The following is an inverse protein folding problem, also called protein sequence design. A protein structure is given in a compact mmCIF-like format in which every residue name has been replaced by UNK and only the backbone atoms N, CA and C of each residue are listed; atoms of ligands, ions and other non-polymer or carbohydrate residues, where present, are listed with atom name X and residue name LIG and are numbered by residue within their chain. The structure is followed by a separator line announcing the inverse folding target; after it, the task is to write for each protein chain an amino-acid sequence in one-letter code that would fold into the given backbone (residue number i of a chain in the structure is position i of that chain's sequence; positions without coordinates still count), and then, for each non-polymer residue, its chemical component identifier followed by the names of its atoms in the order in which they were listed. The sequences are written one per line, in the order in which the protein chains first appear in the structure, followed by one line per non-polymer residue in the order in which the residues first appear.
data_IF_209267182001
#
_entry.id   IF_209267182001
#
_cell.length_a   1.000
_cell.length_b   1.000
_cell.length_c   1.000
_cell.angle_alpha   90.00
_cell.angle_beta   90.00
_cell.angle_gamma   90.00
#
_symmetry.space_group_name_H-M   'P 1'
#
loop_
_entity.id
_entity.type
_entity.pdbx_description
1 polymer ?
#
# COMPACT_ATOMS: atom_id res chain seq x y z
N UNK A 1 15.95 -8.46 25.39
CA UNK A 1 15.96 -8.03 23.78
C UNK A 1 15.73 -8.84 22.66
N UNK A 2 16.16 -10.48 22.42
CA UNK A 2 15.42 -11.15 22.30
C UNK A 2 13.88 -11.28 22.21
N UNK A 3 13.30 -11.52 23.45
CA UNK A 3 11.66 -11.26 23.25
C UNK A 3 11.03 -9.92 22.96
N UNK A 4 11.89 -8.55 22.96
CA UNK A 4 11.29 -7.49 22.84
C UNK A 4 11.24 -7.53 21.34
N UNK A 5 12.32 -8.03 20.32
CA UNK A 5 12.07 -7.88 18.88
C UNK A 5 10.75 -8.88 18.43
N UNK A 6 10.47 -10.24 19.01
CA UNK A 6 9.15 -10.84 18.70
C UNK A 6 8.21 -9.91 18.47
N UNK A 7 7.75 -9.51 20.13
CA UNK A 7 6.78 -8.23 20.08
C UNK A 7 6.84 -7.11 18.73
N UNK A 8 7.64 -6.79 18.75
CA UNK A 8 7.56 -5.90 17.62
C UNK A 8 7.57 -5.98 16.51
N UNK A 9 7.93 -7.34 15.84
CA UNK A 9 7.44 -8.48 14.75
C UNK A 9 6.31 -8.93 14.45
N UNK A 10 5.64 -9.10 15.62
CA UNK A 10 4.14 -9.11 15.82
C UNK A 10 3.22 -7.96 15.89
N UNK A 11 3.36 -6.80 16.37
CA UNK A 11 2.94 -5.81 16.32
C UNK A 11 3.11 -5.39 14.30
N UNK A 12 4.25 -5.29 13.82
CA UNK A 12 4.55 -4.88 12.68
C UNK A 12 3.47 -5.63 11.21
N UNK A 13 2.70 -7.01 11.46
CA UNK A 13 1.91 -7.25 10.64
C UNK A 13 0.19 -7.75 11.42
N UNK A 14 0.18 -7.18 12.60
CA UNK A 14 -1.02 -7.45 13.01
C UNK A 14 -2.64 -6.81 12.00
N UNK A 15 -3.54 -7.17 11.96
CA UNK A 15 -4.96 -6.65 11.39
C UNK A 15 -5.62 -6.42 12.60
N UNK A 16 -6.67 -5.34 13.06
CA UNK A 16 -7.77 -5.17 14.04
C UNK A 16 -8.69 -5.03 13.35
N UNK A 17 -9.61 -5.95 13.62
CA UNK A 17 -11.18 -6.29 13.05
C UNK A 17 -12.17 -5.63 14.21
N UNK A 18 -13.17 -4.99 13.96
CA UNK A 18 -13.97 -4.90 14.54
C UNK A 18 -15.54 -5.44 13.63
N UNK A 19 -16.25 -5.76 14.68
CA UNK A 19 -17.25 -6.56 14.01
C UNK A 19 -18.55 -6.36 14.74
N UNK A 20 -19.83 -5.55 14.15
CA UNK A 20 -21.14 -5.30 14.91
C UNK A 20 -21.81 -6.32 15.07
N UNK A 21 -22.41 -6.73 15.98
CA UNK A 21 -23.21 -7.66 16.06
C UNK A 21 -24.84 -7.73 15.59
N UNK A 22 -25.22 -8.44 14.37
CA UNK A 22 -25.94 -8.74 13.51
C UNK A 22 -26.36 -9.61 12.40
N UNK A 23 -27.40 -10.15 11.80
CA UNK A 23 -27.42 -10.16 10.34
C UNK A 23 -26.21 -9.60 9.30
N UNK A 24 -26.43 -8.95 9.67
CA UNK A 24 -25.63 -7.90 8.05
C UNK A 24 -24.60 -8.02 9.04
N UNK A 25 -23.24 -8.12 8.49
CA UNK A 25 -22.10 -7.72 8.95
C UNK A 25 -21.28 -6.48 8.32
N UNK A 26 -21.11 -5.58 9.47
CA UNK A 26 -20.01 -4.28 9.16
C UNK A 26 -18.79 -4.59 9.60
N UNK A 27 -17.74 -4.52 8.88
CA UNK A 27 -16.26 -4.77 9.83
C UNK A 27 -15.55 -3.58 9.59
N UNK A 28 -15.04 -3.02 9.98
CA UNK A 28 -13.99 -1.83 10.20
C UNK A 28 -12.44 -3.05 10.35
N UNK A 29 -11.80 -2.81 9.38
CA UNK A 29 -10.47 -3.55 9.56
C UNK A 29 -9.56 -2.31 9.33
N UNK A 30 -8.34 -2.11 10.57
CA UNK A 30 -7.31 -1.32 10.55
C UNK A 30 -6.03 -2.35 9.77
N UNK A 31 -5.29 -2.13 8.88
CA UNK A 31 -4.33 -2.97 8.50
C UNK A 31 -3.10 -1.94 8.76
N UNK A 32 -2.04 -2.38 9.37
CA UNK A 32 -0.56 -1.76 9.43
C UNK A 32 0.72 -2.59 9.18
N UNK A 33 1.90 -2.43 8.59
CA UNK A 33 3.05 -3.04 8.62
C UNK A 33 3.73 -2.78 7.31
N UNK A 34 4.55 -4.04 7.11
CA UNK A 34 5.30 -3.58 5.64
C UNK A 34 4.92 -4.06 4.37
N UNK A 35 5.41 -2.51 3.44
CA UNK A 35 4.53 -2.86 2.04
C UNK A 35 5.94 -3.31 1.33
N UNK A 36 5.28 -3.83 0.08
CA UNK A 36 6.30 -3.58 -1.14
C UNK A 36 5.73 -3.30 -1.89
N UNK A 37 6.38 -2.06 -2.87
CA UNK A 37 6.08 -2.05 -4.41
C UNK A 37 6.51 -2.32 -5.18
N UNK A 38 6.00 -2.75 -6.45
CA UNK A 38 6.50 -2.65 -7.64
C UNK A 38 5.61 -1.46 -8.19
N UNK A 39 6.20 -0.82 -9.19
CA UNK A 39 6.14 0.38 -10.05
C UNK A 39 6.33 0.18 -11.47
N UNK A 40 5.97 0.25 -12.37
CA UNK A 40 7.07 1.03 -13.92
C UNK A 40 6.42 2.51 -13.82
N UNK A 41 7.39 3.45 -14.08
CA UNK A 41 7.17 4.63 -14.20
C UNK A 41 6.87 4.88 -15.40
N UNK A 42 6.37 4.69 -16.60
CA UNK A 42 6.40 4.53 -18.06
C UNK A 42 6.75 5.86 -18.52
N UNK A 43 6.47 6.88 -17.81
CA UNK A 43 6.93 8.37 -18.14
C UNK A 43 8.22 8.99 -18.43
N UNK A 44 8.87 8.23 -17.50
CA UNK A 44 10.43 8.44 -16.97
C UNK A 44 11.82 7.61 -17.43
N UNK A 45 11.40 6.31 -17.29
CA UNK A 45 11.88 5.38 -17.01
C UNK A 45 10.89 3.79 -17.54
N UNK A 46 11.77 2.67 -18.51
CA UNK A 46 11.39 1.31 -18.51
C UNK A 46 11.75 0.72 -17.52
N UNK A 47 12.34 1.21 -16.42
CA UNK A 47 12.47 0.06 -15.09
C UNK A 47 11.61 0.36 -14.31
N UNK A 48 11.40 -1.17 -14.09
CA UNK A 48 10.42 -1.45 -12.67
C UNK A 48 11.11 -0.80 -11.62
N UNK A 49 10.55 -0.02 -10.53
CA UNK A 49 10.97 0.38 -9.36
C UNK A 49 10.42 -0.09 -8.25
N UNK A 50 11.22 -1.28 -7.59
CA UNK A 50 11.32 -1.95 -6.19
C UNK A 50 11.25 -1.34 -4.88
N UNK A 51 9.86 -1.05 -3.99
CA UNK A 51 10.36 0.06 -2.99
C UNK A 51 9.99 -1.25 -1.76
N UNK A 52 10.36 -1.32 -0.78
CA UNK A 52 10.02 -1.41 0.49
C UNK A 52 9.26 -0.53 1.08
N UNK A 53 8.79 -0.57 2.19
CA UNK A 53 7.98 0.49 3.22
C UNK A 53 7.94 -0.01 4.53
N UNK A 54 8.43 0.30 5.38
CA UNK A 54 8.25 0.02 6.95
C UNK A 54 6.84 0.39 7.32
N UNK A 55 6.52 1.76 6.80
CA UNK A 55 4.97 2.43 7.45
C UNK A 55 4.04 2.01 6.09
N UNK A 56 3.09 1.22 6.22
CA UNK A 56 2.14 1.25 5.37
C UNK A 56 0.96 0.83 6.52
N UNK A 57 0.02 1.81 6.19
CA UNK A 57 -1.14 2.09 7.02
C UNK A 57 -2.38 1.62 6.08
N UNK A 58 -3.39 0.57 6.19
CA UNK A 58 -4.90 0.45 5.76
C UNK A 58 -5.53 0.53 6.52
N UNK A 59 -6.59 1.55 6.11
CA UNK A 59 -8.20 1.83 6.58
C UNK A 59 -9.20 0.78 5.77
N UNK A 60 -10.04 -0.55 5.80
CA UNK A 60 -10.99 -1.07 5.12
C UNK A 60 -12.31 -1.14 6.07
N UNK A 61 -13.57 -0.12 5.38
CA UNK A 61 -14.66 -0.42 5.43
C UNK A 61 -15.89 -1.88 4.82
N UNK A 62 -15.93 -2.68 5.11
CA UNK A 62 -16.83 -3.86 4.70
C UNK A 62 -18.09 -3.79 5.33
N UNK A 63 -19.39 -3.79 4.24
CA UNK A 63 -20.90 -4.01 4.77
C UNK A 63 -21.23 -4.96 3.75
N UNK A 64 -21.70 -5.78 4.45
CA UNK A 64 -22.48 -7.34 4.22
C UNK A 64 -23.89 -7.01 4.14
N UNK A 65 -24.72 -7.02 3.37
CA UNK A 65 -26.36 -6.81 3.23
C UNK A 65 -26.49 -7.04 1.81
N UNK A 66 -27.66 -7.08 1.66
CA UNK A 66 -28.31 -6.88 0.26
C UNK A 66 -27.44 -6.44 -0.51
N UNK A 67 -27.17 -4.97 -0.16
CA UNK A 67 -26.21 -4.15 -1.21
C UNK A 67 -24.89 -4.24 -0.32
N UNK A 68 -23.53 -4.74 -0.97
CA UNK A 68 -22.63 -4.84 -0.97
C UNK A 68 -21.60 -3.68 -1.15
N UNK A 69 -20.89 -3.17 0.07
CA UNK A 69 -20.10 -2.13 0.10
C UNK A 69 -18.35 -2.35 0.45
N UNK A 70 -17.48 -2.19 -0.14
CA UNK A 70 -16.38 -2.19 0.77
C UNK A 70 -15.53 -1.03 0.06
N UNK A 71 -15.10 -0.23 0.86
CA UNK A 71 -14.51 0.95 0.98
C UNK A 71 -12.88 0.48 1.85
N UNK A 72 -11.97 1.28 0.81
CA UNK A 72 -10.53 0.97 1.66
C UNK A 72 -9.93 2.04 0.87
N UNK A 73 -8.93 2.25 2.12
CA UNK A 73 -7.82 3.44 1.93
C UNK A 73 -6.56 3.18 2.16
N UNK A 74 -5.45 3.38 1.68
CA UNK A 74 -4.07 2.64 2.15
C UNK A 74 -3.29 3.79 1.93
N UNK A 75 -1.92 4.10 2.97
CA UNK A 75 -1.24 5.01 3.06
C UNK A 75 0.15 4.18 2.83
N UNK A 76 1.39 4.45 2.00
CA UNK A 76 2.11 4.03 2.44
C UNK A 76 3.40 5.18 2.11
N UNK A 77 4.67 4.75 2.75
CA UNK A 77 5.63 5.75 2.30
C UNK A 77 6.84 5.09 1.75
N UNK A 78 7.02 4.64 0.28
CA UNK A 78 8.19 3.84 -0.11
C UNK A 78 9.71 4.65 -0.14
N UNK A 79 10.75 4.38 0.42
CA UNK A 79 11.93 4.64 -0.05
C UNK A 79 12.40 4.26 -0.75
N UNK A 80 12.22 4.32 -2.78
CA UNK A 80 13.29 3.79 -3.71
C UNK A 80 14.41 3.77 -3.48
N UNK A 81 15.12 2.82 -2.79
CA UNK A 81 16.64 2.48 -2.95
C UNK A 81 16.81 2.17 -4.40
N UNK A 82 17.66 2.96 -5.28
CA UNK A 82 17.70 2.15 -6.49
C UNK A 82 19.12 2.31 -5.86
N UNK A 83 18.98 0.58 -6.08
CA UNK A 83 20.14 -0.32 -5.82
C UNK A 83 21.84 0.70 -6.18
N UNK A 84 21.75 1.10 -7.77
CA UNK A 84 22.54 1.33 -8.44
C UNK A 84 21.84 3.23 -9.06
N UNK A 85 22.63 3.85 -8.64
CA UNK A 85 23.21 5.04 -9.77
C UNK A 85 22.93 5.02 -11.39
N UNK A 86 22.13 4.95 -12.41
CA UNK A 86 22.43 5.15 -13.43
C UNK A 86 22.30 6.07 -14.80
N UNK A 87 22.73 6.88 -15.40
CA UNK A 87 22.87 7.69 -16.04
C UNK A 87 21.73 7.78 -17.42
N UNK A 88 20.96 8.71 -17.56
CA UNK A 88 20.11 8.20 -18.81
C UNK A 88 20.48 10.28 -19.61
N UNK A 89 20.00 9.37 -21.00
CA UNK A 89 19.67 11.05 -21.70
C UNK A 89 18.32 11.29 -21.37
N UNK A 90 18.06 12.28 -21.18
CA UNK A 90 16.64 13.21 -20.95
C UNK A 90 16.48 14.25 -21.79
N UNK A 91 15.60 13.45 -22.64
CA UNK A 91 14.59 14.59 -23.44
C UNK A 91 14.44 15.56 -23.33
N UNK A 92 13.74 15.65 -22.01
CA UNK A 92 13.32 17.41 -21.93
C UNK A 92 14.42 18.49 -21.62
N UNK A 93 15.18 17.87 -20.92
CA UNK A 93 16.57 18.45 -20.87
C UNK A 93 17.70 18.65 -21.80
N UNK A 94 17.74 17.90 -22.47
CA UNK A 94 18.11 17.27 -23.29
C UNK A 94 20.18 17.32 -23.21
N UNK A 95 20.58 16.74 -21.73
CA UNK A 95 21.30 16.44 -21.45
C UNK A 95 21.04 15.27 -21.09
N UNK A 96 22.54 14.56 -20.28
CA UNK A 96 22.56 13.61 -19.54
C UNK A 96 22.68 13.86 -17.56
N UNK A 97 21.43 13.06 -17.72
CA UNK A 97 21.09 13.13 -16.17
C UNK A 97 21.27 11.73 -15.40
N UNK A 98 22.30 11.69 -14.23
CA UNK A 98 21.88 10.58 -13.25
C UNK A 98 21.18 10.72 -11.93
N UNK A 99 20.38 9.13 -12.29
CA UNK A 99 19.34 9.60 -11.35
C UNK A 99 19.52 9.34 -9.81
N UNK A 100 18.92 9.73 -9.04
CA UNK A 100 18.87 10.03 -7.60
C UNK A 100 18.32 9.28 -6.84
N UNK A 101 18.80 9.05 -5.76
CA UNK A 101 17.41 8.02 -4.07
C UNK A 101 16.25 9.15 -4.41
N UNK A 102 15.15 8.25 -4.91
CA UNK A 102 13.89 8.90 -4.50
C UNK A 102 13.26 8.32 -3.75
N UNK A 103 12.20 9.11 -2.86
CA UNK A 103 10.96 8.34 -1.97
C UNK A 103 8.92 8.84 -2.70
N UNK A 104 9.00 7.77 -2.39
CA UNK A 104 7.17 8.05 -3.20
C UNK A 104 6.64 7.97 -2.01
N UNK A 105 5.45 8.67 -1.12
CA UNK A 105 3.91 8.45 -0.87
C UNK A 105 2.95 7.81 -1.26
N UNK A 106 2.74 7.50 -1.35
CA UNK A 106 1.24 6.45 -1.95
C UNK A 106 0.19 6.17 -1.19
N UNK A 107 -1.15 6.86 -1.63
CA UNK A 107 -2.52 7.11 -1.07
C UNK A 107 -2.64 6.07 -2.52
N UNK A 108 -3.91 4.96 -1.97
CA UNK A 108 -4.74 4.09 -2.77
C UNK A 108 -5.79 4.15 -2.34
N UNK A 109 -6.90 4.26 -2.91
CA UNK A 109 -8.52 4.60 -2.87
C UNK A 109 -9.22 3.81 -3.93
N UNK A 110 -9.82 2.36 -2.80
CA UNK A 110 -10.78 1.86 -4.07
C UNK A 110 -12.33 1.99 -3.05
N UNK A 111 -13.12 2.23 -3.89
CA UNK A 111 -14.59 1.92 -3.83
C UNK A 111 -15.16 0.72 -4.46
N UNK A 112 -15.63 -0.51 -3.86
CA UNK A 112 -16.79 -1.54 -4.38
C UNK A 112 -18.52 -1.60 -3.95
N UNK A 113 -18.93 -1.45 -5.13
CA UNK A 113 -20.50 -1.30 -4.82
C UNK A 113 -20.78 -2.52 -5.18
N UNK A 114 -21.89 -3.84 -4.91
CA UNK A 114 -22.85 -4.51 -5.74
C UNK A 114 -23.49 -5.18 -5.31
N UNK A 115 -25.08 -5.70 -6.08
CA UNK A 115 -26.07 -6.68 -5.18
C UNK A 115 -25.40 -7.92 -4.92
N UNK A 116 -26.08 -8.01 -3.77
CA UNK A 116 -25.34 -9.18 -2.67
C UNK A 116 -26.78 -10.67 -3.87
N UNK A 117 -26.29 -11.30 -4.71
CA UNK A 117 -27.08 -12.08 -5.47
C UNK A 117 -27.32 -13.55 -4.74
N UNK A 118 -26.94 -13.64 -3.37
CA UNK A 118 -27.17 -15.11 -2.45
C UNK A 118 -27.47 -14.60 -1.48
N UNK A 119 -28.24 -13.55 -0.80
CA UNK A 119 -28.87 -12.96 0.43
C UNK A 119 -30.09 -13.60 0.78
#
# INVERSE_FOLDING_TARGET
MKNQMMVLLLIIGSSLNANSQGLKTNTLTLQWGLGNLKRQDVNFSPMINNSWSVLNIGLMYEHTGKLYQRASARFGSYSAFSNESFDYYSFITEEWETTQPNSHNILDLDYVLGFNIYS
#
